data_IF_814291354548
#
_entry.id   IF_814291354548
#
_cell.length_a   1.000
_cell.length_b   1.000
_cell.length_c   1.000
_cell.angle_alpha   90.00
_cell.angle_beta   90.00
_cell.angle_gamma   90.00
#
_symmetry.space_group_name_H-M   'P 1'
#
loop_
_entity.id
_entity.type
_entity.pdbx_description
1 polymer ?
#
# COMPACT_ATOMS: atom_id res chain seq x y z
N UNK A 1 11.43 12.92 21.56
CA UNK A 1 10.07 12.54 20.74
C UNK A 1 10.33 12.29 19.50
N UNK A 2 10.05 11.29 19.11
CA UNK A 2 10.83 10.67 17.74
C UNK A 2 10.13 10.89 16.91
N UNK A 3 10.73 11.13 15.53
CA UNK A 3 9.78 11.20 14.21
C UNK A 3 9.66 9.90 13.43
N UNK A 4 8.30 9.26 13.50
CA UNK A 4 7.25 8.38 12.98
C UNK A 4 7.03 8.94 11.28
N UNK A 5 7.25 7.96 10.90
CA UNK A 5 6.22 7.86 9.45
C UNK A 5 5.28 7.07 9.36
N UNK A 6 4.25 7.71 9.19
CA UNK A 6 2.88 6.32 8.80
C UNK A 6 2.32 6.57 7.35
N UNK A 7 2.42 4.95 7.05
CA UNK A 7 2.25 4.38 5.81
C UNK A 7 1.26 3.91 5.95
N UNK A 8 0.35 3.94 4.85
CA UNK A 8 -1.13 3.70 4.33
C UNK A 8 -1.73 3.28 3.10
N UNK A 9 -1.93 2.06 3.14
CA UNK A 9 -2.70 1.31 1.91
C UNK A 9 -4.45 1.39 2.15
N UNK A 10 -4.54 1.50 0.54
CA UNK A 10 -6.24 1.65 0.35
C UNK A 10 -6.44 0.76 -0.64
N UNK A 11 -7.60 0.46 -0.91
CA UNK A 11 -8.46 -0.31 -1.93
C UNK A 11 -9.80 0.44 -1.75
N UNK A 12 -10.29 0.60 -3.17
CA UNK A 12 -11.85 1.46 -3.51
C UNK A 12 -12.64 0.34 -4.11
N UNK A 13 -13.84 -0.39 -3.64
CA UNK A 13 -14.34 -1.14 -4.43
C UNK A 13 -15.86 -0.47 -4.09
N UNK A 14 -16.60 -1.23 -5.40
CA UNK A 14 -17.90 -0.54 -6.14
C UNK A 14 -19.15 -0.16 -5.39
N UNK A 15 -19.65 -0.47 -3.80
CA UNK A 15 -20.82 -0.43 -3.47
C UNK A 15 -21.64 0.56 -3.11
N UNK A 16 -20.74 1.70 -2.66
CA UNK A 16 -21.51 3.40 -2.73
C UNK A 16 -20.97 3.86 -3.56
N UNK A 17 -22.07 5.30 -3.39
CA UNK A 17 -21.18 6.52 -4.73
C UNK A 17 -19.82 7.10 -4.13
N UNK A 18 -19.22 7.61 -4.48
CA UNK A 18 -17.74 8.53 -4.76
C UNK A 18 -18.25 9.62 -3.82
N UNK A 19 -19.15 9.82 -4.08
CA UNK A 19 -19.77 11.34 -3.15
C UNK A 19 -20.05 10.95 -1.79
N UNK A 20 -20.38 9.92 -1.35
CA UNK A 20 -19.99 9.50 0.19
C UNK A 20 -18.64 8.63 0.57
N UNK A 21 -18.14 8.05 -0.33
CA UNK A 21 -17.18 7.12 0.14
C UNK A 21 -15.63 8.43 0.01
N UNK A 22 -15.78 9.44 -1.40
CA UNK A 22 -14.46 10.42 -0.93
C UNK A 22 -14.43 10.90 0.19
N UNK A 23 -15.33 11.59 0.51
CA UNK A 23 -15.35 12.48 2.19
C UNK A 23 -15.43 11.67 3.30
N UNK A 24 -15.39 10.22 3.46
CA UNK A 24 -15.03 9.64 4.36
C UNK A 24 -13.61 8.82 4.02
N UNK A 25 -12.95 8.36 3.13
CA UNK A 25 -11.90 8.08 3.21
C UNK A 25 -10.90 9.79 3.45
N UNK A 26 -11.43 10.83 3.12
CA UNK A 26 -10.94 12.10 3.54
C UNK A 26 -10.69 12.34 4.88
N UNK A 27 -12.19 12.00 5.63
CA UNK A 27 -12.35 12.00 7.38
C UNK A 27 -10.76 10.71 7.47
N UNK A 28 -11.10 9.61 7.14
CA UNK A 28 -9.81 8.42 7.56
C UNK A 28 -8.18 9.20 7.51
N UNK A 29 -8.11 9.54 6.51
CA UNK A 29 -6.52 10.33 6.09
C UNK A 29 -6.88 11.29 7.23
N UNK A 30 -7.79 12.26 7.78
CA UNK A 30 -7.85 13.43 8.69
C UNK A 30 -7.43 13.01 10.33
N UNK A 31 -7.99 11.53 10.71
CA UNK A 31 -7.99 11.26 11.78
C UNK A 31 -6.54 10.23 11.99
N UNK A 32 -6.11 9.78 11.29
CA UNK A 32 -4.63 8.87 11.11
C UNK A 32 -3.84 10.16 10.85
N UNK A 33 -3.48 11.39 9.60
CA UNK A 33 -2.70 12.16 9.49
C UNK A 33 -1.14 11.95 9.15
N UNK A 34 -1.38 10.43 8.39
CA UNK A 34 0.22 10.05 7.73
C UNK A 34 0.85 11.03 6.98
N UNK A 35 2.13 10.75 7.22
CA UNK A 35 2.78 11.69 6.18
C UNK A 35 2.70 11.22 5.08
N UNK A 36 2.69 10.22 4.89
CA UNK A 36 2.45 9.39 3.32
C UNK A 36 1.90 8.21 3.14
N UNK A 37 1.09 8.02 2.46
CA UNK A 37 0.14 6.75 1.73
C UNK A 37 -0.11 6.35 0.54
N UNK A 38 0.01 5.06 0.16
CA UNK A 38 -0.49 4.46 -0.61
C UNK A 38 -1.91 4.24 -1.30
N UNK A 39 -2.60 4.09 -2.55
CA UNK A 39 -3.82 3.87 -2.43
C UNK A 39 -3.73 3.02 -3.53
N UNK A 40 -4.69 1.85 -3.74
CA UNK A 40 -4.80 0.75 -4.76
C UNK A 40 -6.66 1.33 -5.34
N UNK A 41 -6.69 0.79 -6.73
CA UNK A 41 -7.71 0.42 -7.39
C UNK A 41 -8.40 2.24 -7.18
N UNK A 42 -7.25 3.36 -7.47
CA UNK A 42 -7.52 4.67 -7.62
C UNK A 42 -8.48 5.06 -9.01
N UNK A 43 -9.62 5.42 -9.12
CA UNK A 43 -10.14 5.71 -10.31
C UNK A 43 -10.63 7.11 -10.02
N UNK A 44 -10.54 7.73 -12.05
CA UNK A 44 -10.90 9.09 -11.97
C UNK A 44 -12.09 9.73 -11.18
N UNK A 45 -13.18 9.43 -10.80
CA UNK A 45 -13.96 9.30 -10.23
C UNK A 45 -13.77 9.74 -8.78
N UNK A 46 -12.63 8.26 -8.07
CA UNK A 46 -12.36 8.67 -6.97
C UNK A 46 -11.72 10.05 -6.67
N UNK A 47 -10.74 10.52 -7.64
CA UNK A 47 -9.82 11.37 -7.58
C UNK A 47 -10.76 12.77 -7.11
N UNK A 48 -11.60 13.17 -8.26
CA UNK A 48 -12.65 14.46 -8.41
C UNK A 48 -13.40 14.77 -7.23
N UNK A 49 -13.75 13.41 -6.25
CA UNK A 49 -14.21 13.80 -5.22
C UNK A 49 -12.91 13.93 -4.04
N UNK A 50 -12.31 12.79 -3.49
CA UNK A 50 -11.16 12.73 -2.79
C UNK A 50 -9.91 13.71 -3.06
N UNK A 51 -9.61 13.57 -4.12
CA UNK A 51 -8.24 14.36 -4.13
C UNK A 51 -8.33 16.29 -3.41
N UNK A 52 -9.61 16.94 -3.85
CA UNK A 52 -9.86 17.66 -3.53
C UNK A 52 -9.79 18.27 -1.67
N UNK A 53 -9.97 16.97 -1.16
CA UNK A 53 -10.72 17.25 0.15
C UNK A 53 -8.98 16.85 1.19
N UNK A 54 -8.29 16.08 -0.09
CA UNK A 54 -6.90 15.79 0.71
C UNK A 54 -6.42 16.56 0.68
N UNK A 55 -6.17 17.65 -0.54
CA UNK A 55 -5.34 18.59 -0.86
C UNK A 55 -5.56 19.36 0.13
N UNK A 56 -6.96 20.03 0.40
CA UNK A 56 -6.94 21.05 1.37
C UNK A 56 -6.30 20.06 2.91
N UNK A 57 -5.53 19.17 3.05
CA UNK A 57 -5.32 18.60 4.08
C UNK A 57 -3.76 18.91 3.91
N UNK A 58 -3.06 19.59 3.18
CA UNK A 58 -1.99 20.00 2.54
C UNK A 58 -1.05 18.26 1.86
N UNK A 59 -2.50 17.28 1.41
CA UNK A 59 -1.07 16.23 0.69
C UNK A 59 -1.37 16.35 -0.60
N UNK A 60 -0.10 16.40 -1.58
CA UNK A 60 -0.24 16.25 -2.89
C UNK A 60 0.00 14.51 -3.46
N UNK A 61 0.26 13.86 -4.52
CA UNK A 61 0.42 13.33 -5.39
C UNK A 61 1.41 13.50 -6.25
N UNK A 62 2.17 12.04 -5.36
CA UNK A 62 3.66 11.99 -5.92
C UNK A 62 3.66 11.61 -7.26
N UNK A 63 4.00 12.84 -8.54
CA UNK A 63 3.16 12.79 -10.27
C UNK A 63 4.63 12.31 -10.63
N UNK A 64 4.63 11.22 -11.79
CA UNK A 64 5.45 11.44 -12.68
C UNK A 64 4.73 12.11 -13.93
N UNK A 65 5.96 13.15 -14.44
CA UNK A 65 5.34 13.66 -15.74
C UNK A 65 5.29 13.12 -16.85
N UNK A 66 3.84 13.59 -17.73
CA UNK A 66 3.56 12.54 -18.85
C UNK A 66 2.95 11.27 -19.29
N UNK A 67 2.92 10.43 -17.97
CA UNK A 67 2.01 9.58 -17.47
C UNK A 67 0.60 9.65 -17.77
N UNK A 68 -0.11 8.64 -18.09
CA UNK A 68 -1.36 8.27 -18.06
C UNK A 68 -1.85 8.23 -16.90
N UNK A 69 -3.11 7.88 -16.38
CA UNK A 69 -3.72 7.69 -14.80
C UNK A 69 -3.16 6.58 -14.45
N UNK A 70 -3.13 7.00 -12.93
CA UNK A 70 -1.80 5.91 -12.13
C UNK A 70 -3.20 5.76 -11.26
N UNK A 71 -3.14 4.19 -11.10
CA UNK A 71 -4.27 3.31 -10.23
C UNK A 71 -3.68 3.25 -8.92
N UNK A 72 -2.69 3.40 -8.62
CA UNK A 72 -1.91 2.87 -7.58
C UNK A 72 -0.69 4.20 -7.31
N UNK A 73 -1.61 5.48 -6.92
CA UNK A 73 -0.38 6.51 -6.48
C UNK A 73 -0.23 6.85 -4.94
N UNK A 74 0.88 7.53 -4.90
CA UNK A 74 1.08 7.97 -3.46
C UNK A 74 1.05 9.24 -3.03
N UNK A 75 0.25 9.28 -2.18
CA UNK A 75 0.50 10.70 -1.57
C UNK A 75 1.37 11.14 -0.65
N UNK A 76 1.40 12.14 -0.17
CA UNK A 76 2.58 12.33 0.40
C UNK A 76 2.49 14.08 1.23
N UNK A 77 2.53 14.55 2.17
CA UNK A 77 2.71 15.88 2.62
C UNK A 77 4.04 16.81 2.00
N UNK A 78 3.78 17.34 1.46
CA UNK A 78 5.04 18.55 1.29
C UNK A 78 5.46 19.36 1.75
N UNK A 79 4.80 19.51 2.75
CA UNK A 79 5.73 20.32 4.04
C UNK A 79 6.44 19.55 4.87
N UNK A 80 6.42 18.48 5.07
CA UNK A 80 6.88 17.51 5.90
C UNK A 80 8.36 16.65 4.97
N UNK A 81 8.09 16.50 3.46
CA UNK A 81 8.46 15.45 2.40
C UNK A 81 9.23 16.25 1.74
N UNK A 82 10.36 16.28 0.90
CA UNK A 82 10.84 16.48 -0.23
C UNK A 82 10.56 15.20 -1.18
N UNK A 83 10.07 15.12 -2.10
CA UNK A 83 10.02 13.97 -3.42
C UNK A 83 11.21 14.56 -4.13
N UNK A 84 12.14 13.25 -3.98
CA UNK A 84 13.30 13.24 -5.00
C UNK A 84 13.33 12.47 -6.21
N UNK A 85 12.43 11.50 -6.42
CA UNK A 85 12.16 10.54 -7.42
C UNK A 85 10.60 10.22 -7.07
N UNK A 86 10.14 10.23 -8.18
CA UNK A 86 9.03 9.35 -8.34
C UNK A 86 8.87 8.49 -9.93
N UNK A 87 8.33 7.45 -9.89
CA UNK A 87 8.04 6.43 -11.28
C UNK A 87 6.73 5.08 -10.67
N UNK A 88 6.27 5.53 -12.65
CA UNK A 88 4.63 5.09 -12.19
C UNK A 88 4.52 4.11 -13.21
N UNK A 89 4.30 2.67 -13.11
CA UNK A 89 4.22 1.17 -14.34
C UNK A 89 3.02 0.99 -14.13
N UNK A 90 2.79 0.76 -15.06
CA UNK A 90 1.64 -0.56 -15.88
C UNK A 90 2.24 -1.87 -15.81
N UNK A 91 1.85 -3.03 -15.18
CA UNK A 91 2.08 -4.36 -15.27
C UNK A 91 2.33 -4.66 -17.03
N UNK A 92 3.02 -4.46 -17.48
CA UNK A 92 2.95 -4.67 -19.05
C UNK A 92 3.66 -5.55 -20.05
N UNK A 93 2.95 -6.39 -20.89
CA UNK A 93 2.27 -7.00 -21.35
C UNK A 93 2.45 -8.64 -20.70
N UNK A 94 2.64 -8.89 -19.42
CA UNK A 94 2.46 -10.47 -19.80
C UNK A 94 0.90 -11.02 -19.89
N UNK A 95 1.09 -11.73 -20.97
CA UNK A 95 0.04 -12.06 -21.24
C UNK A 95 -0.86 -13.01 -20.19
N UNK A 96 -0.55 -12.42 -18.92
CA UNK A 96 -1.23 -13.00 -17.77
C UNK A 96 -2.40 -11.68 -16.98
N UNK A 97 -1.68 -10.72 -17.43
CA UNK A 97 -2.40 -9.22 -16.18
C UNK A 97 -2.55 -8.04 -17.44
N UNK A 98 -3.33 -8.89 -18.44
CA UNK A 98 -4.14 -7.48 -19.61
C UNK A 98 -5.37 -6.36 -19.24
N UNK A 99 -4.64 -6.00 -17.59
CA UNK A 99 -5.87 -5.11 -16.99
C UNK A 99 -4.86 -3.71 -16.81
N UNK A 100 -5.18 -2.84 -17.43
CA UNK A 100 -4.67 -1.89 -17.20
C UNK A 100 -4.72 -0.65 -15.84
N UNK A 101 -5.21 -1.41 -14.93
CA UNK A 101 -5.08 -0.83 -13.62
C UNK A 101 -4.26 -1.68 -12.56
N UNK A 102 -3.69 -2.75 -12.71
CA UNK A 102 -2.19 -3.26 -12.32
C UNK A 102 -1.09 -2.92 -12.57
N UNK A 103 -0.08 -2.33 -11.25
CA UNK A 103 0.50 -1.02 -11.39
C UNK A 103 1.43 -1.09 -10.34
N UNK A 104 2.30 -0.51 -10.47
CA UNK A 104 3.20 0.34 -9.32
C UNK A 104 3.52 1.61 -9.23
N UNK A 105 3.66 2.18 -8.11
CA UNK A 105 4.50 3.63 -8.14
C UNK A 105 5.33 3.31 -7.40
N UNK A 106 6.50 4.00 -7.25
CA UNK A 106 7.85 3.71 -6.88
C UNK A 106 8.20 5.32 -6.80
N UNK A 107 8.07 5.64 -5.32
CA UNK A 107 9.04 7.19 -4.71
C UNK A 107 9.74 7.12 -3.87
N UNK A 108 11.17 8.08 -3.95
CA UNK A 108 11.62 8.41 -2.77
C UNK A 108 11.83 9.82 -2.34
N UNK A 109 11.35 9.90 -0.87
CA UNK A 109 11.13 11.08 -0.21
C UNK A 109 12.50 10.99 0.64
N UNK A 110 12.81 12.65 0.82
CA UNK A 110 13.59 13.11 2.06
C UNK A 110 12.57 13.73 2.68
N UNK A 111 13.15 13.46 4.29
CA UNK A 111 12.05 13.93 5.59
C UNK A 111 13.12 15.91 5.53
N UNK A 112 12.18 16.48 5.43
CA UNK A 112 12.60 17.91 5.62
C UNK A 112 13.58 18.04 6.84
N UNK A 113 12.59 17.63 8.22
CA UNK A 113 13.01 17.78 9.79
C UNK A 113 14.23 17.75 9.85
N UNK A 114 15.05 16.10 8.99
CA UNK A 114 16.26 15.98 9.71
C UNK A 114 17.32 15.46 8.43
N UNK A 115 17.00 15.54 7.48
CA UNK A 115 17.17 14.89 6.08
C UNK A 115 17.14 13.51 5.78
N UNK A 116 16.58 12.50 6.40
CA UNK A 116 16.90 10.95 5.77
C UNK A 116 15.93 10.98 5.36
N UNK A 117 16.17 9.75 4.43
CA UNK A 117 15.82 9.79 2.70
C UNK A 117 15.00 8.32 3.43
N UNK A 118 13.90 8.04 2.58
CA UNK A 118 13.23 6.11 2.61
C UNK A 118 12.75 6.68 0.95
N UNK A 119 12.03 5.20 0.83
CA UNK A 119 11.42 4.56 -0.81
C UNK A 119 10.51 4.04 -0.07
N UNK A 120 9.44 4.37 -0.65
CA UNK A 120 8.23 3.73 -0.89
C UNK A 120 7.57 3.02 -2.25
N UNK A 121 7.16 2.10 -2.37
CA UNK A 121 6.67 1.63 -3.75
C UNK A 121 5.23 0.77 -2.98
N UNK A 122 4.07 1.78 -3.93
CA UNK A 122 2.86 0.86 -3.91
C UNK A 122 1.87 0.49 -4.78
N UNK A 123 1.79 -0.87 -4.94
CA UNK A 123 1.03 -1.74 -6.08
C UNK A 123 -0.02 -2.16 -5.63
N UNK A 124 -0.43 -2.91 -7.13
CA UNK A 124 -1.87 -4.01 -6.65
C UNK A 124 -1.15 -4.56 -7.79
N UNK A 125 -1.46 -5.85 -7.46
CA UNK A 125 -0.85 -7.27 -7.99
C UNK A 125 -2.28 -8.19 -8.73
N UNK A 126 -1.84 -8.92 -9.63
CA UNK A 126 -2.75 -9.57 -10.77
C UNK A 126 -3.62 -10.05 -9.52
N UNK A 127 -5.04 -9.96 -9.71
CA UNK A 127 -6.09 -10.40 -8.39
C UNK A 127 -7.16 -11.71 -9.07
N UNK A 128 -6.67 -12.61 -9.92
CA UNK A 128 -7.26 -14.23 -10.51
C UNK A 128 -6.39 -15.08 -9.52
N UNK A 129 -7.32 -16.15 -9.36
CA UNK A 129 -6.45 -17.41 -8.97
C UNK A 129 -6.10 -18.15 -9.94
N UNK A 130 -5.61 -18.98 -9.50
CA UNK A 130 -4.76 -20.28 -10.88
C UNK A 130 -5.87 -21.20 -11.62
N UNK A 131 -7.31 -21.64 -10.27
CA UNK A 131 -8.17 -22.16 -10.48
C UNK A 131 -9.22 -21.16 -11.62
N UNK A 132 -8.87 -19.89 -11.66
CA UNK A 132 -10.11 -19.24 -12.40
C UNK A 132 -8.72 -18.56 -13.67
N UNK A 133 -8.01 -19.01 -14.10
CA UNK A 133 -6.79 -17.92 -14.96
C UNK A 133 -5.70 -18.98 -14.51
N UNK A 134 -5.43 -20.28 -15.74
CA UNK A 134 -3.97 -20.67 -14.74
C UNK A 134 -2.63 -19.65 -14.62
N UNK A 135 -1.65 -19.97 -14.42
CA UNK A 135 -0.34 -19.11 -14.37
C UNK A 135 -0.72 -17.56 -13.85
N UNK A 136 -1.88 -17.35 -12.92
CA UNK A 136 -2.22 -15.94 -12.06
C UNK A 136 -0.99 -15.66 -10.77
N UNK A 137 -0.08 -17.03 -10.51
CA UNK A 137 0.73 -17.06 -9.60
C UNK A 137 2.01 -16.80 -9.95
N UNK A 138 2.04 -17.00 -10.94
CA UNK A 138 3.46 -17.39 -11.68
C UNK A 138 3.41 -15.77 -12.35
N UNK A 139 1.89 -15.00 -12.82
CA UNK A 139 1.83 -13.52 -13.11
C UNK A 139 2.48 -12.82 -11.97
N UNK A 140 1.63 -12.82 -11.01
CA UNK A 140 2.47 -12.32 -9.15
C UNK A 140 3.48 -12.48 -9.12
N UNK A 141 4.40 -13.68 -9.30
CA UNK A 141 5.89 -13.95 -9.40
C UNK A 141 6.43 -12.85 -10.30
N UNK A 142 5.71 -12.90 -11.14
CA UNK A 142 6.61 -12.07 -12.29
C UNK A 142 6.77 -10.22 -12.01
N UNK A 143 5.79 -9.70 -11.12
CA UNK A 143 4.92 -8.42 -11.05
C UNK A 143 5.89 -8.21 -9.77
N UNK A 144 6.43 -9.28 -8.56
CA UNK A 144 7.11 -9.15 -7.39
C UNK A 144 8.47 -8.92 -8.08
N UNK A 145 9.05 -9.52 -9.10
CA UNK A 145 10.32 -9.41 -9.42
C UNK A 145 10.39 -8.47 -10.17
N UNK A 146 9.59 -7.68 -10.92
CA UNK A 146 9.81 -6.43 -11.57
C UNK A 146 9.58 -5.10 -10.03
N UNK A 147 9.13 -5.19 -9.42
CA UNK A 147 9.49 -4.13 -7.73
C UNK A 147 10.30 -4.05 -7.16
N UNK A 148 11.17 -5.74 -6.91
CA UNK A 148 12.33 -5.87 -6.86
C UNK A 148 13.65 -5.63 -7.61
N UNK A 149 13.69 -5.56 -9.13
CA UNK A 149 14.36 -4.78 -9.80
C UNK A 149 13.78 -3.08 -9.70
N UNK A 150 13.07 -2.72 -9.51
CA UNK A 150 12.80 -1.09 -8.74
C UNK A 150 13.58 -0.97 -7.97
N UNK A 151 13.60 -1.74 -6.76
CA UNK A 151 13.84 -1.05 -5.84
C UNK A 151 15.52 -1.40 -5.75
N UNK A 152 16.11 -2.28 -6.54
CA UNK A 152 17.73 -2.69 -6.67
C UNK A 152 18.09 -1.37 -7.14
N UNK A 153 17.51 -0.81 -8.30
CA UNK A 153 17.38 0.44 -9.20
C UNK A 153 17.47 1.66 -8.13
N UNK A 154 16.60 1.70 -6.98
CA UNK A 154 16.20 3.15 -6.18
C UNK A 154 17.80 2.56 -5.58
N UNK A 155 18.60 1.57 -5.08
CA UNK A 155 19.20 1.38 -3.70
C UNK A 155 20.75 1.86 -4.50
N UNK A 156 20.66 1.31 -6.00
CA UNK A 156 22.13 1.55 -6.61
C UNK A 156 22.25 3.15 -6.80
N UNK A 157 21.06 3.77 -6.91
CA UNK A 157 21.20 5.85 -6.47
C UNK A 157 21.04 6.22 -5.17
N UNK A 158 20.40 5.52 -4.25
CA UNK A 158 19.75 6.17 -2.62
C UNK A 158 20.27 5.11 -1.87
N UNK A 159 21.53 4.97 -1.96
CA UNK A 159 22.29 3.95 -0.67
C UNK A 159 22.03 3.89 0.73
N UNK A 160 22.08 2.92 1.12
CA UNK A 160 21.56 2.42 2.68
C UNK A 160 20.57 3.12 3.30
N UNK A 161 19.35 3.16 2.56
CA UNK A 161 17.96 3.97 2.66
C UNK A 161 16.65 2.62 3.08
N UNK A 162 15.92 2.86 3.91
CA UNK A 162 14.91 1.88 3.82
C UNK A 162 14.01 1.77 2.92
N UNK A 163 13.48 0.75 2.44
CA UNK A 163 12.19 0.72 1.58
C UNK A 163 11.01 -0.10 1.13
N UNK A 164 10.12 0.60 1.62
CA UNK A 164 8.69 -0.08 1.99
C UNK A 164 8.06 -0.45 0.70
N UNK A 165 7.83 -1.48 0.62
CA UNK A 165 6.74 -2.35 -0.13
C UNK A 165 5.09 -2.59 0.23
N UNK A 166 4.47 -1.94 -0.36
CA UNK A 166 2.91 -1.60 0.08
C UNK A 166 1.95 -1.88 -0.75
N UNK A 167 0.88 -3.05 -0.61
CA UNK A 167 -0.40 -3.27 -1.07
C UNK A 167 -1.34 -4.06 -0.93
N UNK A 168 -2.25 -4.33 -2.05
CA UNK A 168 -2.96 -5.47 -2.22
C UNK A 168 -2.00 -6.76 -3.42
N UNK A 169 -1.64 -7.39 -2.78
CA UNK A 169 -0.93 -8.31 -3.76
C UNK A 169 -1.20 -9.54 -3.85
N UNK A 170 -2.96 -9.44 -3.69
CA UNK A 170 -4.01 -10.25 -4.47
C UNK A 170 -3.31 -12.12 -3.75
N UNK A 171 -2.31 -12.05 -2.87
CA UNK A 171 -2.14 -13.80 -2.34
C UNK A 171 -1.89 -13.57 -1.04
N UNK A 172 -1.64 -14.47 -0.49
CA UNK A 172 -1.18 -14.83 1.00
C UNK A 172 0.48 -14.65 1.07
N UNK A 173 0.98 -14.58 2.18
CA UNK A 173 2.60 -14.02 2.78
C UNK A 173 2.96 -16.05 2.14
N UNK A 174 2.41 -16.99 2.98
CA UNK A 174 2.61 -18.16 2.29
C UNK A 174 3.08 -18.87 0.41
N UNK A 175 2.70 -17.91 -0.31
CA UNK A 175 2.92 -18.03 -1.02
C UNK A 175 3.99 -17.42 -2.20
N UNK A 176 4.20 -18.75 -3.03
CA UNK A 176 5.04 -17.90 -3.64
C UNK A 176 5.56 -16.56 -4.28
N UNK A 177 4.89 -15.63 -4.83
CA UNK A 177 5.29 -14.46 -4.91
C UNK A 177 5.86 -13.91 -3.41
N UNK A 178 5.17 -14.17 -2.25
CA UNK A 178 5.36 -13.40 -1.08
C UNK A 178 6.86 -14.12 -0.78
N UNK A 179 6.87 -15.25 -0.88
CA UNK A 179 8.11 -16.09 -0.66
C UNK A 179 8.97 -14.98 -1.43
N UNK A 180 9.08 -14.90 -2.45
CA UNK A 180 10.39 -13.72 -3.21
C UNK A 180 10.92 -12.88 -2.37
N UNK A 181 9.30 -12.27 -1.93
CA UNK A 181 10.21 -11.27 -1.27
C UNK A 181 10.75 -11.33 -0.04
N UNK A 182 10.67 -12.35 0.96
CA UNK A 182 10.99 -12.99 2.24
C UNK A 182 12.45 -13.71 1.76
N UNK A 183 12.37 -14.47 0.75
CA UNK A 183 13.77 -14.95 0.27
C UNK A 183 14.89 -13.86 -0.18
N UNK A 184 14.84 -12.96 -0.05
CA UNK A 184 15.35 -11.62 -0.77
C UNK A 184 15.83 -10.81 0.31
N UNK A 185 15.33 -11.00 1.18
CA UNK A 185 15.71 -10.29 2.66
C UNK A 185 14.29 -9.62 3.28
N UNK A 186 13.18 -9.10 2.31
CA UNK A 186 12.29 -8.19 2.93
C UNK A 186 11.60 -9.14 4.04
N UNK A 187 10.91 -7.60 5.00
CA UNK A 187 10.41 -8.64 6.39
C UNK A 187 8.92 -7.96 6.22
N UNK A 188 7.88 -8.65 6.51
CA UNK A 188 7.07 -8.24 6.76
C UNK A 188 6.70 -7.30 7.64
N UNK A 189 6.15 -5.92 7.50
CA UNK A 189 5.92 -4.72 8.73
C UNK A 189 5.21 -5.58 9.63
N UNK A 190 4.43 -6.27 9.94
CA UNK A 190 3.81 -7.08 11.47
C UNK A 190 5.02 -8.04 12.06
N UNK A 191 5.45 -8.89 11.26
CA UNK A 191 6.58 -9.36 12.19
C UNK A 191 8.09 -8.27 12.51
N UNK A 192 8.09 -6.92 11.88
CA UNK A 192 9.06 -6.17 12.24
C UNK A 192 8.69 -5.45 13.37
N UNK A 193 7.70 -4.95 13.61
CA UNK A 193 6.76 -4.10 14.45
C UNK A 193 7.38 -4.58 15.88
N UNK A 194 7.51 -3.52 17.30
CA UNK A 194 7.83 -3.62 18.32
C UNK A 194 5.96 -3.86 18.99
N UNK A 195 5.41 -3.05 18.39
CA UNK A 195 4.18 -2.81 19.23
C UNK A 195 2.81 -3.27 18.23
N UNK A 196 2.25 -3.20 18.46
CA UNK A 196 0.78 -3.79 17.87
C UNK A 196 -0.78 -3.03 18.24
N UNK A 197 -1.30 -2.55 17.31
CA UNK A 197 -2.23 -2.58 17.65
C UNK A 197 -3.66 -3.51 17.70
N UNK A 198 -4.69 -3.27 18.31
CA UNK A 198 -5.99 -4.00 18.82
C UNK A 198 -6.04 -5.12 17.55
N UNK A 199 -5.71 -5.12 16.52
CA UNK A 199 -6.55 -5.27 14.82
C UNK A 199 -5.49 -6.01 13.89
N UNK A 200 -4.15 -6.38 14.34
CA UNK A 200 -2.72 -6.36 13.85
C UNK A 200 -3.21 -7.71 13.07
N UNK A 201 -4.19 -8.59 13.32
CA UNK A 201 -4.33 -9.43 13.16
C UNK A 201 -5.29 -9.26 11.71
N UNK A 202 -6.10 -8.12 11.96
CA UNK A 202 -7.26 -7.78 11.20
C UNK A 202 -6.44 -8.04 9.74
N UNK A 203 -7.48 -8.73 8.83
CA UNK A 203 -7.40 -8.68 7.29
C UNK A 203 -8.34 -8.78 6.54
N UNK A 204 -8.69 -8.71 5.21
CA UNK A 204 -9.18 -7.99 4.33
C UNK A 204 -10.82 -9.41 4.98
N UNK A 205 -11.88 -9.43 4.54
CA UNK A 205 -12.70 -9.62 3.04
C UNK A 205 -14.50 -9.25 3.92
N UNK A 206 -14.99 -8.04 3.51
CA UNK A 206 -16.16 -7.51 2.97
C UNK A 206 -16.69 -8.54 1.76
N UNK A 207 -17.54 -9.73 2.03
CA UNK A 207 -18.34 -10.09 0.88
C UNK A 207 -19.43 -8.79 -0.15
N UNK A 208 -19.47 -8.86 -1.08
CA UNK A 208 -20.29 -7.93 -1.59
C UNK A 208 -21.90 -8.19 -1.88
N UNK A 209 -21.93 -9.99 -1.73
CA UNK A 209 -23.32 -10.46 -1.09
C UNK A 209 -23.99 -9.75 0.20
N UNK A 210 -22.78 -9.68 0.81
CA UNK A 210 -23.46 -9.57 2.61
C UNK A 210 -23.57 -8.16 2.92
N UNK A 211 -23.48 -7.29 2.08
CA UNK A 211 -23.95 -5.66 2.23
C UNK A 211 -23.05 -5.09 3.32
N UNK A 212 -21.99 -5.93 3.07
CA UNK A 212 -20.80 -4.63 4.44
C UNK A 212 -21.44 -4.96 5.87
N UNK A 213 -21.69 -5.97 6.34
CA UNK A 213 -22.24 -6.97 7.73
C UNK A 213 -21.11 -6.94 8.07
N UNK A 214 -21.19 -6.49 9.58
CA UNK A 214 -19.94 -6.67 10.75
C UNK A 214 -19.92 -8.30 10.74
N UNK A 215 -20.70 -9.08 10.10
CA UNK A 215 -20.30 -10.45 10.54
C UNK A 215 -19.17 -10.96 9.31
N UNK A 216 -18.97 -10.14 8.35
CA UNK A 216 -17.89 -10.63 7.02
C UNK A 216 -16.78 -9.86 7.76
N UNK A 217 -16.50 -9.66 8.63
CA UNK A 217 -14.86 -9.17 9.39
C UNK A 217 -14.10 -10.53 9.31
N UNK A 218 -13.14 -11.31 9.19
CA UNK A 218 -12.53 -11.69 9.13
C UNK A 218 -11.33 -11.33 9.77
N UNK A 219 -11.13 -11.82 11.44
CA UNK A 219 -10.04 -12.26 11.85
C UNK A 219 -9.39 -13.30 10.91
N UNK A 220 -8.18 -13.20 10.74
CA UNK A 220 -6.98 -14.27 10.83
C UNK A 220 -6.26 -14.54 12.24
N UNK A 221 -6.32 -15.80 12.50
CA UNK A 221 -5.54 -16.09 13.46
C UNK A 221 -4.07 -15.39 13.25
N UNK A 222 -3.54 -15.90 12.28
CA UNK A 222 -2.53 -14.99 11.98
C UNK A 222 -2.61 -14.57 10.50
N UNK A 223 -1.60 -13.39 10.42
CA UNK A 223 -1.68 -12.71 8.92
C UNK A 223 -0.64 -13.65 8.00
N UNK A 224 -0.46 -14.28 8.29
CA UNK A 224 0.17 -15.47 7.15
C UNK A 224 -0.71 -16.19 6.21
N UNK A 225 -1.88 -16.58 6.84
CA UNK A 225 -3.11 -16.97 6.58
C UNK A 225 -4.22 -16.42 6.26
N UNK A 226 -4.96 -16.06 5.00
CA UNK A 226 -5.84 -14.85 4.76
C UNK A 226 -5.22 -13.45 4.41
N UNK A 227 -4.28 -12.50 4.78
CA UNK A 227 -4.13 -12.03 4.80
C UNK A 227 -3.24 -11.55 3.06
N UNK A 228 -3.97 -10.74 2.91
CA UNK A 228 -3.00 -10.32 0.87
C UNK A 228 -3.12 -9.00 0.99
N UNK A 229 -3.08 -7.99 1.88
CA UNK A 229 -2.49 -6.89 1.97
C UNK A 229 -1.23 -6.84 2.75
N UNK A 230 -0.58 -6.84 2.06
CA UNK A 230 0.96 -6.63 2.78
C UNK A 230 1.68 -5.89 2.92
N UNK A 231 2.28 -5.00 3.62
CA UNK A 231 3.51 -4.12 4.52
C UNK A 231 5.02 -4.98 4.23
N UNK A 232 5.88 -4.48 3.46
CA UNK A 232 7.38 -5.18 3.83
C UNK A 232 8.13 -3.83 4.24
N UNK A 233 9.50 -4.55 4.82
CA UNK A 233 10.51 -2.94 4.47
C UNK A 233 11.85 -4.29 4.33
N UNK A 234 12.30 -3.34 3.35
CA UNK A 234 13.29 -3.48 3.03
C UNK A 234 14.78 -2.58 3.52
N UNK A 235 15.66 -3.16 4.81
CA UNK A 235 16.77 -2.18 5.07
C UNK A 235 17.90 -2.97 5.40
N UNK A 236 18.35 -2.93 4.90
CA UNK A 236 19.79 -4.24 4.92
C UNK A 236 20.81 -3.22 5.57
N UNK A 237 20.95 -1.90 6.02
CA UNK A 237 21.63 -0.85 7.04
C UNK A 237 20.95 -0.65 7.99
N UNK A 238 19.55 -1.33 8.41
CA UNK A 238 19.13 -1.25 9.55
C UNK A 238 19.18 0.62 10.33
N UNK A 239 18.79 1.21 9.26
CA UNK A 239 18.72 2.62 9.55
C UNK A 239 17.04 3.17 9.76
N UNK A 240 15.83 2.10 10.19
CA UNK A 240 14.63 2.66 10.38
C UNK A 240 14.44 0.98 10.96
N UNK A 241 13.20 1.84 12.08
CA UNK A 241 12.53 0.80 13.12
C UNK A 241 10.90 0.72 13.15
N UNK A 242 10.50 -0.68 12.72
CA UNK A 242 8.52 -0.07 12.68
C UNK A 242 8.42 -0.42 13.87
N UNK A 243 7.69 0.56 13.99
CA UNK A 243 7.28 0.83 15.58
C UNK A 243 5.81 0.53 16.42
N UNK A 244 5.10 0.52 14.79
CA UNK A 244 3.85 -0.07 15.49
C UNK A 244 3.28 -1.04 14.17
N UNK A 245 2.60 -1.48 14.14
CA UNK A 245 1.28 -2.21 12.79
C UNK A 245 0.07 -2.22 13.63
N UNK A 246 -0.95 -2.14 12.49
CA UNK A 246 -2.17 -2.41 13.11
C UNK A 246 -2.83 -2.15 11.71
N UNK A 247 -4.43 -2.85 11.39
CA UNK A 247 -5.48 -2.47 10.73
C UNK A 247 -6.41 -1.70 10.98
N UNK A 248 -7.09 -0.66 10.56
CA UNK A 248 -7.79 0.42 10.82
C UNK A 248 -9.27 -0.35 10.35
N UNK A 249 -10.27 -0.89 11.62
CA UNK A 249 -11.17 -1.61 11.68
C UNK A 249 -12.35 -0.49 12.04
N UNK A 250 -11.98 0.62 12.09
CA UNK A 250 -13.33 1.43 12.71
C UNK A 250 -14.65 1.36 11.78
N UNK A 251 -15.71 1.38 12.52
CA UNK A 251 -16.67 1.00 12.18
C UNK A 251 -17.01 1.45 10.97
N UNK A 252 -17.24 3.22 10.85
CA UNK A 252 -16.92 3.82 9.55
C UNK A 252 -16.19 2.82 8.09
N UNK A 253 -15.36 2.72 8.84
CA UNK A 253 -14.04 2.12 7.43
C UNK A 253 -14.81 0.91 6.68
N UNK A 254 -15.33 0.30 7.63
CA UNK A 254 -15.83 -1.23 7.00
C UNK A 254 -17.00 -1.14 5.96
N UNK A 255 -17.71 0.39 5.80
CA UNK A 255 -18.55 0.58 5.13
C UNK A 255 -18.16 1.50 3.60
N UNK A 256 -16.78 1.56 3.64
CA UNK A 256 -16.18 1.84 2.50
C UNK A 256 -15.43 1.30 1.41
N UNK A 257 -14.69 0.42 2.00
CA UNK A 257 -14.13 -0.47 1.44
C UNK A 257 -14.13 -1.96 1.63
N UNK A 258 -13.75 -2.98 0.47
CA UNK A 258 -13.86 -3.92 1.12
C UNK A 258 -12.91 -5.15 1.70
N UNK A 259 -11.51 -4.06 2.14
CA UNK A 259 -9.97 -4.13 2.49
C UNK A 259 -10.18 -3.12 3.63
N UNK A 260 -9.41 -3.65 4.79
CA UNK A 260 -8.95 -2.76 5.89
C UNK A 260 -7.97 -1.84 6.02
N UNK A 261 -7.29 -0.94 5.89
CA UNK A 261 -6.08 0.15 5.26
C UNK A 261 -5.47 -0.72 6.32
N UNK A 262 -4.42 -0.51 6.09
CA UNK A 262 -3.57 -1.02 6.77
C UNK A 262 -2.11 0.05 7.34
N UNK A 263 -1.75 0.04 8.45
CA UNK A 263 -0.46 1.48 9.26
C UNK A 263 0.34 0.87 9.71
N UNK A 264 1.30 1.56 9.60
CA UNK A 264 2.66 1.30 10.10
C UNK A 264 3.28 2.76 10.89
N UNK A 265 3.77 3.15 11.85
CA UNK A 265 4.81 3.83 12.64
C UNK A 265 5.66 3.15 12.60
N UNK A 266 6.63 4.63 11.86
CA UNK A 266 8.20 3.76 11.47
C UNK A 266 9.57 5.09 12.17
N UNK A 267 10.37 4.61 12.89
CA UNK A 267 11.31 5.80 12.89
C UNK A 267 12.69 5.78 12.08
N UNK A 268 12.70 6.44 11.35
CA UNK A 268 14.06 6.50 10.33
C UNK A 268 15.09 7.00 11.19
#
# INVERSE_FOLDING_TARGET
KYSILTVYQFQFLFQRPYSVRGPQFARLISDYAPDVFALQEYSKHMHDVFYPLVQKKGYQIAYESGKNWNNTPIFYKPDELELLYVKFNLYTPSEWCNHGSKSYTSAVFKRKKDGKIFALVGTHLWWKSDKAKAGSTQARASQVRLIMAEVEGILAKYKDIPVFVVGDMNCEENTVPMQQFIQAGYVPCYKAATVYGDNHNGHHICSPADGYSTASRRKADTREGGAIDHLFIYDPAGTAEVKVFDCIMEEYTVKLTDHYPNIIDVRL
#
